data_IF_886346574217
#
_entry.id   IF_886346574217
#
_cell.length_a   1.000
_cell.length_b   1.000
_cell.length_c   1.000
_cell.angle_alpha   90.00
_cell.angle_beta   90.00
_cell.angle_gamma   90.00
#
_symmetry.space_group_name_H-M   'P 1'
#
loop_
_entity.id
_entity.type
_entity.pdbx_description
1 polymer ?
#
# COMPACT_ATOMS: atom_id res chain seq x y z
N UNK A 1 29.83 10.94 -17.87
CA UNK A 1 28.25 11.64 -18.43
C UNK A 1 27.71 9.88 -18.14
N UNK A 2 27.35 9.38 -16.71
CA UNK A 2 26.42 8.42 -16.62
C UNK A 2 24.74 7.81 -17.33
N UNK A 3 25.26 6.90 -17.87
CA UNK A 3 23.86 6.57 -18.15
C UNK A 3 23.10 5.81 -17.17
N UNK A 4 21.87 6.50 -17.16
CA UNK A 4 20.97 6.12 -16.15
C UNK A 4 20.05 4.76 -16.72
N UNK A 5 20.54 3.79 -16.23
CA UNK A 5 19.51 2.21 -16.57
C UNK A 5 18.71 2.44 -15.96
N UNK A 6 17.58 2.12 -17.49
CA UNK A 6 16.01 1.52 -17.40
C UNK A 6 15.83 0.68 -16.16
N UNK A 7 14.91 1.43 -15.41
CA UNK A 7 14.35 0.82 -14.32
C UNK A 7 12.83 0.73 -13.76
N UNK A 8 12.33 0.37 -14.82
CA UNK A 8 10.91 0.47 -14.92
C UNK A 8 10.57 -0.61 -15.69
N UNK A 9 9.52 -2.03 -15.10
CA UNK A 9 9.77 -3.24 -15.37
C UNK A 9 8.24 -2.93 -16.62
N UNK A 10 8.24 -2.17 -16.74
CA UNK A 10 7.02 -2.23 -18.25
C UNK A 10 7.65 -1.27 -19.55
N UNK A 11 8.90 -1.92 -19.87
CA UNK A 11 9.24 -1.66 -21.40
C UNK A 11 9.32 -3.00 -21.94
N UNK A 12 8.59 -3.82 -23.06
CA UNK A 12 8.95 -5.04 -24.10
C UNK A 12 7.95 -6.10 -24.00
N UNK A 13 6.26 -6.23 -23.41
CA UNK A 13 5.40 -6.50 -24.34
C UNK A 13 4.28 -5.47 -25.03
N UNK A 14 4.38 -4.91 -26.47
CA UNK A 14 3.66 -4.34 -27.01
C UNK A 14 2.90 -5.40 -28.05
N UNK A 15 2.05 -5.86 -27.27
CA UNK A 15 1.12 -6.65 -28.48
C UNK A 15 0.68 -5.54 -29.45
N UNK A 16 1.31 -5.92 -30.74
CA UNK A 16 1.41 -4.98 -32.04
C UNK A 16 -0.49 -5.36 -32.67
N UNK A 17 -1.22 -6.04 -32.29
CA UNK A 17 -2.06 -6.80 -32.79
C UNK A 17 -3.45 -6.95 -32.28
N UNK A 18 -3.54 -5.90 -30.80
CA UNK A 18 -4.72 -5.84 -30.63
C UNK A 18 -5.85 -4.52 -30.87
N UNK A 19 -6.58 -4.80 -31.30
CA UNK A 19 -8.13 -3.38 -32.41
C UNK A 19 -8.29 -2.65 -30.96
N UNK A 20 -8.26 -0.82 -31.69
CA UNK A 20 -8.50 0.20 -31.10
C UNK A 20 -9.46 -0.11 -30.10
N UNK A 21 -10.89 -1.06 -29.99
CA UNK A 21 -11.30 -1.38 -29.09
C UNK A 21 -10.84 -1.77 -27.76
N UNK A 22 -10.08 -2.93 -28.20
CA UNK A 22 -9.50 -4.47 -26.82
C UNK A 22 -8.09 -2.87 -26.19
N UNK A 23 -7.45 -2.48 -27.07
CA UNK A 23 -6.39 -1.38 -26.57
C UNK A 23 -7.24 -0.31 -25.22
N UNK A 24 -8.63 0.03 -25.76
CA UNK A 24 -9.09 1.29 -25.05
C UNK A 24 -9.57 0.23 -23.41
N UNK A 25 -10.41 -0.57 -23.75
CA UNK A 25 -10.85 -1.66 -22.55
C UNK A 25 -9.71 -2.33 -21.73
N UNK A 26 -8.38 -2.89 -22.46
CA UNK A 26 -7.35 -2.97 -21.32
C UNK A 26 -6.99 -1.97 -20.71
N UNK A 27 -6.82 -0.75 -21.10
CA UNK A 27 -6.37 0.56 -20.19
C UNK A 27 -7.31 0.75 -19.44
N UNK A 28 -9.07 0.81 -19.81
CA UNK A 28 -9.78 1.28 -18.50
C UNK A 28 -9.74 0.03 -17.60
N UNK A 29 -9.60 -1.34 -17.73
CA UNK A 29 -9.47 -2.39 -16.93
C UNK A 29 -7.84 -2.09 -16.35
N UNK A 30 -7.13 -1.59 -16.63
CA UNK A 30 -5.27 -1.43 -15.92
C UNK A 30 -5.84 -0.06 -15.03
N UNK A 31 -6.29 0.60 -15.30
CA UNK A 31 -6.82 2.14 -14.60
C UNK A 31 -7.84 1.06 -13.50
N UNK A 32 -8.39 0.32 -12.98
CA UNK A 32 -8.75 -0.18 -12.64
C UNK A 32 -8.55 -1.18 -11.52
N UNK A 33 -7.15 -1.52 -12.06
CA UNK A 33 -6.52 -2.24 -10.91
C UNK A 33 -5.24 -2.12 -10.76
N UNK A 34 -4.69 -0.85 -11.10
CA UNK A 34 -3.73 -0.04 -10.68
C UNK A 34 -3.62 0.94 -9.16
N UNK A 35 -4.21 0.13 -8.32
CA UNK A 35 -4.27 0.54 -7.27
C UNK A 35 -2.96 1.10 -6.65
N UNK A 36 -2.87 2.57 -6.44
CA UNK A 36 -2.02 3.87 -5.80
C UNK A 36 -1.88 3.78 -4.54
N UNK A 37 -0.99 3.25 -3.85
CA UNK A 37 -0.87 3.22 -2.42
C UNK A 37 -0.09 4.55 -1.67
N UNK A 38 -0.14 5.36 -1.20
CA UNK A 38 0.24 6.46 -0.65
C UNK A 38 0.43 5.83 1.31
N UNK A 39 1.45 6.36 1.56
CA UNK A 39 2.16 6.57 3.04
C UNK A 39 0.79 7.30 3.82
N UNK A 40 0.58 6.98 5.25
CA UNK A 40 -0.43 7.58 5.65
C UNK A 40 -0.26 8.44 6.91
N UNK A 41 0.96 8.18 7.27
CA UNK A 41 1.77 8.81 8.35
C UNK A 41 2.33 10.82 7.47
N UNK A 42 2.16 11.54 8.46
CA UNK A 42 2.25 12.70 8.70
C UNK A 42 3.77 13.09 8.11
N UNK A 43 3.77 13.80 7.32
CA UNK A 43 5.02 14.15 6.71
C UNK A 43 5.55 12.85 5.56
N UNK A 44 5.15 12.10 5.63
CA UNK A 44 5.62 11.08 4.51
C UNK A 44 5.01 11.19 3.14
N UNK A 45 6.12 11.54 2.01
CA UNK A 45 5.67 11.69 0.79
C UNK A 45 5.62 10.74 -0.21
N UNK A 46 6.20 9.06 0.74
CA UNK A 46 6.31 7.63 -0.18
C UNK A 46 4.92 7.49 -0.95
N UNK A 47 4.99 7.07 -2.08
CA UNK A 47 4.47 6.34 -3.09
C UNK A 47 4.29 4.90 -3.56
N UNK A 48 3.29 4.33 -3.61
CA UNK A 48 3.83 2.95 -4.10
C UNK A 48 4.56 3.14 -5.81
N UNK A 49 3.46 3.80 -6.39
CA UNK A 49 3.90 3.98 -7.93
C UNK A 49 5.50 4.29 -8.40
N UNK A 50 5.93 5.76 -7.43
CA UNK A 50 7.20 6.51 -7.46
C UNK A 50 8.38 5.51 -7.06
N UNK A 51 7.96 4.72 -5.62
CA UNK A 51 8.68 4.32 -4.64
C UNK A 51 8.73 2.90 -4.44
N UNK A 52 9.18 1.97 -5.75
CA UNK A 52 8.81 0.88 -5.84
C UNK A 52 9.69 -0.13 -5.02
N UNK A 53 11.07 0.41 -4.28
CA UNK A 53 11.31 0.00 -3.73
C UNK A 53 11.27 -0.55 -1.76
N UNK A 54 9.89 0.43 -2.11
CA UNK A 54 9.01 0.43 -0.61
C UNK A 54 8.36 -0.54 -0.73
N UNK A 55 8.28 -1.27 0.64
CA UNK A 55 6.92 -2.07 1.06
C UNK A 55 5.84 -1.35 1.75
N UNK A 56 4.72 -1.57 0.96
CA UNK A 56 3.61 -0.89 1.99
C UNK A 56 2.91 -1.88 2.71
N UNK A 57 2.44 -1.52 3.97
CA UNK A 57 2.07 -2.53 4.96
C UNK A 57 0.44 -1.91 5.34
N UNK A 58 0.00 -2.97 5.12
CA UNK A 58 -1.40 -2.36 5.50
C UNK A 58 -2.40 -2.55 6.91
N UNK A 59 -2.86 -1.13 7.41
CA UNK A 59 -3.28 -1.63 9.45
C UNK A 59 -4.08 -2.51 8.98
N UNK A 60 -4.03 -3.47 10.03
CA UNK A 60 -4.86 -5.06 10.35
C UNK A 60 -5.97 -4.25 10.99
N UNK A 61 -7.33 -4.20 10.53
CA UNK A 61 -8.39 -4.44 11.20
C UNK A 61 -8.43 -5.19 12.58
N UNK A 62 -9.00 -4.86 13.50
CA UNK A 62 -9.30 -5.76 14.80
C UNK A 62 -9.85 -7.39 14.22
N UNK A 63 -9.37 -7.85 14.04
CA UNK A 63 -9.75 -9.27 14.40
C UNK A 63 -10.36 -10.02 15.38
N UNK A 64 -11.71 -10.28 15.21
CA UNK A 64 -12.89 -10.80 15.89
C UNK A 64 -12.43 -12.64 15.91
N UNK A 65 -11.86 -12.97 14.92
CA UNK A 65 -12.54 -14.51 14.60
C UNK A 65 -11.69 -15.16 14.94
N UNK A 66 -10.70 -14.93 15.49
CA UNK A 66 -9.09 -16.23 16.17
C UNK A 66 -9.23 -16.16 17.67
N UNK A 67 -10.00 -15.40 18.61
CA UNK A 67 -10.68 -15.94 19.73
C UNK A 67 -10.23 -14.38 20.33
N UNK A 68 -10.20 -14.29 21.93
CA UNK A 68 -10.23 -12.97 22.62
C UNK A 68 -8.91 -12.77 22.42
N UNK A 69 -7.93 -13.48 22.94
CA UNK A 69 -6.16 -13.16 22.64
C UNK A 69 -5.72 -12.29 21.70
N UNK A 70 -6.07 -12.99 20.63
CA UNK A 70 -5.80 -12.09 19.09
C UNK A 70 -6.31 -10.88 19.05
N UNK A 71 -7.76 -10.67 19.32
CA UNK A 71 -8.71 -10.02 19.21
C UNK A 71 -7.97 -8.50 20.26
N UNK A 72 -7.87 -8.90 21.42
CA UNK A 72 -7.07 -7.80 22.70
C UNK A 72 -5.97 -7.22 22.06
N UNK A 73 -5.19 -8.17 21.17
CA UNK A 73 -3.37 -7.49 20.91
C UNK A 73 -3.63 -6.94 19.33
N UNK A 74 -4.99 -7.07 18.53
CA UNK A 74 -5.18 -6.45 17.59
C UNK A 74 -5.56 -5.11 17.95
N UNK A 75 -6.31 -5.15 18.87
CA UNK A 75 -7.01 -3.87 19.34
C UNK A 75 -5.71 -3.07 19.58
N UNK A 76 -4.89 -3.53 20.63
CA UNK A 76 -3.73 -2.58 21.53
C UNK A 76 -2.84 -2.12 19.99
N UNK A 77 -2.77 -3.30 19.30
CA UNK A 77 -1.74 -3.03 17.71
C UNK A 77 -2.44 -1.50 16.91
N UNK A 78 -3.88 -1.61 16.57
CA UNK A 78 -4.62 -0.57 15.92
C UNK A 78 -4.27 0.68 17.00
N UNK A 79 -4.93 0.13 17.97
CA UNK A 79 -4.66 2.13 18.84
C UNK A 79 -3.02 2.76 18.63
N UNK A 80 -2.35 1.82 19.01
CA UNK A 80 -0.60 2.37 19.08
C UNK A 80 -0.75 2.71 17.67
N UNK A 81 -0.92 2.38 16.46
CA UNK A 81 -0.51 3.24 15.42
C UNK A 81 -1.83 4.61 15.03
N UNK A 82 -2.56 4.14 15.41
CA UNK A 82 -3.80 5.77 15.36
C UNK A 82 -3.26 6.32 16.04
N UNK A 83 -2.83 6.38 16.84
CA UNK A 83 -1.57 7.24 17.64
C UNK A 83 -1.04 8.01 17.13
N UNK A 84 -0.32 7.00 16.33
CA UNK A 84 1.60 7.36 16.39
C UNK A 84 1.16 8.13 14.45
N UNK A 85 0.08 7.81 14.06
CA UNK A 85 -0.38 8.85 13.08
C UNK A 85 -0.82 9.71 13.10
N UNK A 86 -1.68 9.80 14.03
CA UNK A 86 -2.42 10.90 15.09
C UNK A 86 -2.74 12.42 13.61
N UNK A 87 -3.78 11.41 12.92
CA UNK A 87 -4.71 11.81 11.91
C UNK A 87 -6.36 12.16 12.66
N UNK A 88 -6.93 12.70 12.53
CA UNK A 88 -8.18 13.15 13.01
C UNK A 88 -8.85 12.07 11.80
N UNK A 89 -9.06 12.90 10.40
CA UNK A 89 -9.79 12.22 9.17
C UNK A 89 -9.73 10.82 9.29
N UNK A 90 -8.87 10.01 10.06
CA UNK A 90 -8.92 8.77 9.89
C UNK A 90 -9.34 8.34 11.31
N UNK A 91 -10.28 7.23 10.65
CA UNK A 91 -11.56 6.55 11.64
C UNK A 91 -11.16 4.87 11.96
N UNK A 92 -11.25 4.21 12.70
CA UNK A 92 -11.36 2.53 12.90
C UNK A 92 -11.62 1.85 11.92
N UNK A 93 -12.47 2.72 11.07
CA UNK A 93 -13.51 1.80 9.57
C UNK A 93 -12.95 1.60 8.87
N UNK A 94 -11.95 2.66 8.59
CA UNK A 94 -10.51 3.01 7.55
C UNK A 94 -9.70 2.37 7.17
N UNK A 95 -9.35 2.09 8.81
CA UNK A 95 -8.03 1.21 8.69
C UNK A 95 -7.26 0.63 7.86
N UNK A 96 -8.28 -0.71 7.15
CA UNK A 96 -7.85 -1.10 5.96
C UNK A 96 -8.00 0.09 4.33
N UNK A 97 -8.27 0.71 4.82
CA UNK A 97 -7.66 1.52 3.34
C UNK A 97 -6.37 2.23 3.64
N UNK A 98 -6.13 2.19 4.66
CA UNK A 98 -4.91 2.66 5.19
C UNK A 98 -3.28 1.65 5.48
N UNK A 99 -2.42 2.63 4.56
CA UNK A 99 -0.87 1.86 4.71
C UNK A 99 -0.06 2.60 5.01
N UNK A 100 1.18 1.99 5.17
CA UNK A 100 2.39 2.53 5.86
C UNK A 100 3.64 1.69 4.91
N UNK A 101 4.16 2.97 5.05
CA UNK A 101 5.88 2.34 4.31
C UNK A 101 6.47 1.57 5.17
N UNK A 102 7.66 0.63 4.70
CA UNK A 102 8.42 0.20 5.19
C UNK A 102 9.74 1.04 6.14
N UNK A 103 9.92 2.13 5.91
CA UNK A 103 10.31 3.28 6.58
C UNK A 103 10.65 3.14 8.25
N UNK A 104 9.16 3.19 8.04
CA UNK A 104 8.42 3.00 9.84
C UNK A 104 8.07 2.49 10.95
N UNK A 105 8.99 1.16 10.18
CA UNK A 105 9.09 0.19 11.07
C UNK A 105 10.69 -0.50 11.44
N UNK A 106 11.12 -0.44 12.45
CA UNK A 106 12.46 -0.66 12.77
C UNK A 106 13.22 -1.35 12.01
N UNK A 107 12.38 -2.96 11.53
CA UNK A 107 12.73 -4.05 10.94
C UNK A 107 12.46 -3.70 9.48
N UNK A 108 12.21 -3.00 9.03
CA UNK A 108 11.09 -2.67 8.13
C UNK A 108 10.51 -3.45 7.37
N UNK A 109 9.66 -4.36 8.27
CA UNK A 109 8.24 -4.78 8.73
C UNK A 109 7.23 -4.96 9.94
N UNK A 110 6.13 -4.67 10.03
CA UNK A 110 5.32 -5.43 11.20
C UNK A 110 5.58 -6.06 12.02
N UNK A 111 5.84 -6.46 12.91
CA UNK A 111 5.76 -7.40 13.84
C UNK A 111 4.39 -8.53 13.60
N UNK A 112 4.59 -9.83 13.04
CA UNK A 112 3.97 -10.89 13.44
C UNK A 112 2.58 -10.97 14.66
N UNK A 113 1.17 -11.07 14.68
CA UNK A 113 0.45 -11.60 14.96
C UNK A 113 0.35 -12.52 15.59
#
# INVERSE_FOLDING_TARGET
MYVYACTSVFCKHRPFALGRAVRRLCFLLAILVYKVVICAMVGCGNWSDRDKAKSFFRLLSVLTNQGTKTKLLTQRRQKAWLFKINRADITPKQCYNISVCSDHFVSGVPAKL
#
